data_IF_093034461790
#
_entry.id   IF_093034461790
#
_cell.length_a   1.000
_cell.length_b   1.000
_cell.length_c   1.000
_cell.angle_alpha   90.00
_cell.angle_beta   90.00
_cell.angle_gamma   90.00
#
_symmetry.space_group_name_H-M   'P 1'
#
loop_
_entity.id
_entity.type
_entity.pdbx_description
1 polymer ?
#
# COMPACT_ATOMS: atom_id res chain seq x y z
N UNK A 1 1.54 6.76 -10.76
CA UNK A 1 2.92 6.79 -11.06
C UNK A 1 3.52 8.47 -10.97
N UNK A 2 3.95 8.97 -9.83
CA UNK A 2 3.91 10.72 -9.86
C UNK A 2 5.34 10.76 -9.49
N UNK A 3 6.01 11.67 -10.49
CA UNK A 3 6.66 11.92 -9.83
C UNK A 3 7.43 13.91 -9.82
N UNK A 4 7.56 13.98 -8.64
CA UNK A 4 7.36 16.05 -8.63
C UNK A 4 8.68 16.13 -8.33
N UNK A 5 10.08 17.03 -9.07
CA UNK A 5 10.92 17.51 -8.67
C UNK A 5 11.01 18.28 -7.74
N UNK A 6 12.14 17.95 -6.85
CA UNK A 6 12.77 17.88 -5.49
C UNK A 6 13.81 19.48 -5.49
N UNK A 7 14.32 19.84 -4.53
CA UNK A 7 15.65 20.68 -4.57
C UNK A 7 16.57 20.09 -4.91
N UNK A 8 18.07 20.82 -5.75
CA UNK A 8 18.54 20.17 -5.96
C UNK A 8 19.09 19.10 -7.61
N UNK A 9 17.76 19.19 -7.98
CA UNK A 9 17.33 18.02 -9.43
C UNK A 9 16.97 16.69 -9.02
N UNK A 10 16.74 16.73 -7.80
CA UNK A 10 16.23 15.14 -7.51
C UNK A 10 14.76 15.10 -7.90
N UNK A 11 14.64 13.53 -8.18
CA UNK A 11 12.74 13.42 -8.28
C UNK A 11 12.25 12.66 -7.40
N UNK A 12 11.32 13.16 -6.69
CA UNK A 12 10.49 11.88 -5.83
C UNK A 12 9.56 11.24 -6.36
N UNK A 13 9.32 10.20 -6.57
CA UNK A 13 8.55 9.08 -7.18
C UNK A 13 7.81 8.60 -6.16
N UNK A 14 6.27 8.89 -6.29
CA UNK A 14 5.02 8.69 -5.16
C UNK A 14 5.06 7.19 -5.99
N UNK A 15 4.49 5.67 -5.88
CA UNK A 15 4.52 4.58 -6.56
C UNK A 15 3.22 4.03 -5.70
N UNK A 16 2.21 4.03 -6.08
CA UNK A 16 1.00 3.53 -5.17
C UNK A 16 0.61 2.22 -6.53
N UNK A 17 1.18 1.06 -6.74
CA UNK A 17 0.86 0.01 -7.53
C UNK A 17 0.46 -1.20 -7.07
N UNK A 18 -1.12 -1.73 -7.39
CA UNK A 18 -1.23 -3.68 -6.51
C UNK A 18 -0.44 -4.34 -7.14
N UNK A 19 0.55 -4.14 -8.05
CA UNK A 19 1.40 -5.22 -8.54
C UNK A 19 2.71 -4.79 -8.63
N UNK A 20 3.26 -5.84 -7.54
CA UNK A 20 4.89 -6.39 -7.84
C UNK A 20 5.08 -7.72 -8.54
N UNK A 21 5.44 -7.12 -9.84
CA UNK A 21 6.18 -7.81 -10.17
C UNK A 21 7.38 -8.48 -9.61
N UNK A 22 7.80 -9.59 -9.55
CA UNK A 22 9.05 -10.16 -9.51
C UNK A 22 9.97 -10.25 -10.40
N UNK A 23 9.65 -10.12 -11.82
CA UNK A 23 10.17 -9.98 -12.69
C UNK A 23 11.05 -8.34 -13.06
N UNK A 24 12.03 -8.64 -14.24
CA UNK A 24 12.84 -8.25 -14.84
C UNK A 24 12.68 -5.91 -14.94
N UNK A 25 11.28 -6.03 -15.24
CA UNK A 25 10.42 -5.76 -15.81
C UNK A 25 9.76 -4.47 -13.99
N UNK A 26 10.38 -5.12 -12.58
CA UNK A 26 10.11 -4.01 -11.83
C UNK A 26 9.87 -2.41 -11.74
N UNK A 27 8.76 -2.16 -12.03
CA UNK A 27 8.71 -0.35 -11.77
C UNK A 27 9.21 0.36 -11.21
N UNK A 28 9.31 0.03 -10.12
CA UNK A 28 10.09 0.47 -8.97
C UNK A 28 11.91 0.81 -9.62
N UNK A 29 12.52 -0.53 -10.36
CA UNK A 29 13.81 0.07 -10.77
C UNK A 29 13.91 0.74 -12.04
N UNK A 30 12.87 0.82 -12.87
CA UNK A 30 12.48 1.43 -14.06
C UNK A 30 12.61 3.27 -13.09
N UNK A 31 12.28 3.31 -12.38
CA UNK A 31 12.15 4.75 -11.60
C UNK A 31 13.47 4.71 -11.22
N UNK A 32 14.23 3.94 -10.67
CA UNK A 32 15.71 4.28 -10.44
C UNK A 32 16.57 4.28 -11.43
N UNK A 33 16.41 3.79 -12.39
CA UNK A 33 17.06 3.83 -13.93
C UNK A 33 16.53 5.64 -14.23
N UNK A 34 15.41 5.97 -13.97
CA UNK A 34 15.08 7.46 -14.76
C UNK A 34 15.77 8.65 -13.89
N UNK A 35 16.38 7.93 -13.02
CA UNK A 35 17.31 8.89 -11.64
C UNK A 35 16.19 9.84 -10.43
N UNK A 36 15.56 8.48 -10.03
CA UNK A 36 15.05 8.36 -9.13
C UNK A 36 15.78 8.45 -7.66
N UNK A 37 15.72 9.79 -6.95
CA UNK A 37 16.13 9.84 -5.79
C UNK A 37 15.63 9.57 -4.24
N UNK A 38 14.71 10.05 -4.39
CA UNK A 38 13.41 9.35 -3.41
C UNK A 38 12.35 8.90 -3.74
N UNK A 39 11.84 7.18 -3.65
CA UNK A 39 10.80 6.63 -3.69
C UNK A 39 10.25 6.55 -2.65
N UNK A 40 8.96 6.92 -2.97
CA UNK A 40 7.56 6.21 -1.78
C UNK A 40 6.89 5.37 -2.01
N UNK A 41 7.03 4.41 -1.32
CA UNK A 41 5.25 3.23 -1.92
C UNK A 41 5.05 2.96 -0.75
N UNK A 42 3.75 3.09 -1.08
CA UNK A 42 2.11 2.49 -0.11
C UNK A 42 2.16 1.34 0.01
N UNK A 43 2.19 0.98 0.98
CA UNK A 43 1.10 -0.60 0.84
C UNK A 43 -0.24 -0.56 0.58
N UNK A 44 -0.73 -1.77 0.76
CA UNK A 44 -1.89 -1.81 0.19
C UNK A 44 -2.63 -1.99 1.79
N UNK A 45 -4.00 -0.84 1.81
CA UNK A 45 -4.53 -0.64 2.90
C UNK A 45 -5.75 -1.99 3.24
N UNK A 46 -6.22 -2.16 4.18
CA UNK A 46 -7.27 -3.43 4.12
C UNK A 46 -7.87 -2.85 3.17
N UNK A 47 -8.68 -3.18 2.08
CA UNK A 47 -9.30 -3.30 1.21
C UNK A 47 -10.81 -3.76 0.72
N UNK A 48 -10.87 -5.18 2.39
CA UNK A 48 -12.04 -5.63 2.16
C UNK A 48 -12.72 -5.02 3.54
N UNK A 49 -12.44 -3.68 3.91
CA UNK A 49 -13.13 -2.83 4.03
C UNK A 49 -13.68 -1.91 3.52
N UNK A 50 -13.54 -1.71 2.46
CA UNK A 50 -14.10 -0.88 1.46
C UNK A 50 -15.53 -1.16 0.91
N UNK A 51 -16.65 0.30 1.24
CA UNK A 51 -17.70 -0.26 0.67
C UNK A 51 -17.98 -0.98 -0.85
N UNK A 52 -17.29 -0.87 -1.80
CA UNK A 52 -17.07 -1.52 -3.03
C UNK A 52 -16.68 -2.64 -2.76
N UNK A 53 -15.81 -2.91 -2.25
CA UNK A 53 -15.61 -4.33 -1.84
C UNK A 53 -16.46 -5.34 -1.09
N UNK A 54 -17.18 -4.61 -0.07
CA UNK A 54 -18.41 -5.27 0.39
C UNK A 54 -19.40 -5.16 0.12
N UNK A 55 -19.92 -4.73 -0.80
CA UNK A 55 -20.81 -4.77 -1.61
C UNK A 55 -20.59 -5.99 -2.91
N UNK A 56 -19.46 -6.01 -3.71
CA UNK A 56 -19.38 -6.64 -4.86
C UNK A 56 -18.70 -8.07 -4.49
N UNK A 57 -18.41 -8.21 -3.27
CA UNK A 57 -18.26 -9.20 -2.66
C UNK A 57 -18.45 -10.21 -1.79
N UNK A 58 -19.56 -9.36 -1.53
CA UNK A 58 -20.47 -10.08 -0.02
C UNK A 58 -20.48 -11.59 -0.06
N UNK A 59 -20.35 -12.10 1.36
CA UNK A 59 -20.33 -13.45 1.20
C UNK A 59 -22.04 -13.27 2.46
N UNK A 60 -22.45 -14.57 2.58
CA UNK A 60 -23.65 -15.01 3.07
C UNK A 60 -23.13 -15.09 4.67
N UNK A 61 -21.90 -16.06 4.55
CA UNK A 61 -21.38 -16.51 5.88
C UNK A 61 -20.71 -15.53 6.57
N UNK A 62 -21.39 -15.28 7.35
CA UNK A 62 -20.83 -13.99 8.42
C UNK A 62 -19.41 -14.81 9.35
N UNK A 63 -19.02 -15.33 9.00
CA UNK A 63 -17.81 -16.25 9.87
C UNK A 63 -16.78 -15.43 8.88
N UNK A 64 -16.90 -15.02 7.75
CA UNK A 64 -15.83 -14.53 6.60
C UNK A 64 -15.49 -13.36 6.88
N UNK A 65 -16.49 -12.49 7.77
CA UNK A 65 -15.71 -10.90 7.94
C UNK A 65 -15.29 -10.84 9.37
N UNK A 66 -14.15 -10.07 9.77
CA UNK A 66 -13.35 -9.87 11.14
C UNK A 66 -14.35 -9.18 12.27
N UNK A 67 -14.24 -8.72 13.22
CA UNK A 67 -14.78 -8.04 14.11
C UNK A 67 -14.84 -6.21 13.67
N UNK A 68 -14.72 -5.98 12.63
CA UNK A 68 -14.68 -4.64 11.88
C UNK A 68 -15.66 -4.87 10.78
N UNK A 69 -16.15 -5.95 10.55
CA UNK A 69 -17.02 -6.54 9.41
C UNK A 69 -16.37 -6.32 8.08
N UNK A 70 -14.89 -6.55 8.09
CA UNK A 70 -14.11 -6.62 6.60
C UNK A 70 -14.39 -8.24 6.48
N UNK A 71 -14.13 -7.97 4.78
CA UNK A 71 -14.04 -9.58 4.23
C UNK A 71 -12.25 -10.26 4.37
N UNK A 72 -12.75 -10.86 5.37
CA UNK A 72 -10.97 -11.52 5.95
C UNK A 72 -10.52 -12.47 4.54
N UNK A 73 -10.60 -13.00 3.24
CA UNK A 73 -10.08 -13.44 2.54
C UNK A 73 -9.75 -11.96 1.69
N UNK A 74 -9.98 -11.13 1.44
CA UNK A 74 -9.79 -9.90 0.79
C UNK A 74 -8.59 -9.19 1.77
N UNK A 75 -8.63 -9.61 2.91
CA UNK A 75 -7.63 -8.41 3.69
C UNK A 75 -6.54 -9.13 3.97
N UNK A 76 -7.04 -10.72 4.12
CA UNK A 76 -5.42 -11.98 3.85
C UNK A 76 -4.77 -11.77 2.11
N UNK A 77 -5.26 -11.46 1.32
CA UNK A 77 -4.76 -10.84 0.12
C UNK A 77 -3.82 -9.43 -0.04
N UNK A 78 -4.18 -8.38 0.60
CA UNK A 78 -4.07 -7.62 0.94
C UNK A 78 -2.59 -7.24 1.80
N UNK A 79 -2.49 -8.32 3.15
CA UNK A 79 -1.31 -8.85 3.83
C UNK A 79 -0.26 -9.29 3.53
N UNK A 80 -1.06 -10.32 2.34
CA UNK A 80 0.33 -11.51 1.06
C UNK A 80 1.11 -10.22 0.69
N UNK A 81 0.24 -9.39 -0.41
CA UNK A 81 1.09 -8.67 -1.09
C UNK A 81 1.78 -7.67 -0.10
N UNK A 82 1.68 -7.11 0.62
CA UNK A 82 2.19 -6.19 1.61
C UNK A 82 3.40 -6.75 2.46
N UNK A 83 3.60 -8.10 2.28
CA UNK A 83 4.51 -8.93 2.63
C UNK A 83 5.70 -9.48 1.46
N UNK A 84 5.07 -9.57 0.49
CA UNK A 84 6.04 -9.68 -0.52
C UNK A 84 6.63 -8.05 -1.08
N UNK A 85 5.74 -6.89 -1.27
CA UNK A 85 6.17 -5.75 -1.08
C UNK A 85 7.49 -5.55 -0.29
N UNK A 86 7.48 -5.40 0.71
CA UNK A 86 8.47 -4.79 2.10
C UNK A 86 9.61 -5.90 1.53
N UNK A 87 9.49 -7.53 1.24
CA UNK A 87 10.92 -8.39 0.49
C UNK A 87 11.71 -7.80 -0.59
N UNK A 88 10.71 -7.28 -1.96
CA UNK A 88 10.81 -6.67 -2.64
C UNK A 88 12.17 -5.26 -2.37
N UNK A 89 11.06 -4.36 -1.56
CA UNK A 89 12.22 -3.30 -1.40
C UNK A 89 12.82 -3.52 -0.56
N UNK A 90 13.29 -4.89 0.25
CA UNK A 90 14.47 -4.63 0.96
C UNK A 90 15.73 -5.23 -0.15
N UNK A 91 15.69 -6.03 -1.25
CA UNK A 91 16.55 -6.34 -2.32
C UNK A 91 16.81 -5.20 -2.98
N UNK A 92 15.77 -3.96 -3.37
CA UNK A 92 15.98 -2.88 -4.12
C UNK A 92 16.64 -2.45 -3.63
N UNK A 93 16.78 -1.90 -2.03
CA UNK A 93 17.77 -1.34 -1.17
C UNK A 93 18.93 -1.65 -1.23
N UNK A 94 18.87 -2.65 -1.17
CA UNK A 94 20.37 -3.92 -1.46
C UNK A 94 21.19 -3.14 -2.58
N UNK A 95 20.57 -3.43 -3.92
CA UNK A 95 21.11 -2.78 -5.34
C UNK A 95 21.03 -2.17 -5.52
N UNK A 96 19.92 -0.77 -4.79
CA UNK A 96 20.24 0.99 -5.38
C UNK A 96 20.63 1.17 -3.87
N UNK A 97 21.78 1.67 -3.66
CA UNK A 97 21.95 1.96 -1.77
C UNK A 97 21.70 3.77 -2.08
N UNK A 98 22.01 4.27 -3.38
CA UNK A 98 21.94 5.68 -3.47
C UNK A 98 20.66 6.37 -3.84
N UNK A 99 19.39 4.95 -3.66
CA UNK A 99 18.08 5.57 -4.45
C UNK A 99 17.68 5.22 -2.51
N UNK A 100 16.69 6.30 -1.67
CA UNK A 100 16.08 6.30 -1.03
C UNK A 100 14.60 5.74 -1.09
N UNK A 101 14.23 4.54 -1.39
CA UNK A 101 12.93 4.35 -1.16
C UNK A 101 12.49 3.78 0.32
N UNK A 102 11.10 4.79 0.23
CA UNK A 102 10.48 4.65 1.36
C UNK A 102 9.40 3.77 1.22
N UNK A 103 8.67 3.17 2.47
CA UNK A 103 7.27 2.87 2.52
C UNK A 103 6.53 3.21 3.66
N UNK A 104 5.33 3.37 3.27
CA UNK A 104 4.12 4.19 3.90
C UNK A 104 3.42 3.01 4.07
N UNK A 105 3.11 2.47 5.75
CA UNK A 105 2.26 1.30 6.41
C UNK A 105 0.81 2.28 6.43
N UNK A 106 -0.14 1.90 5.35
CA UNK A 106 -1.15 2.33 5.85
C UNK A 106 -2.53 1.39 6.68
N UNK A 107 -1.75 -0.11 6.72
CA UNK A 107 -2.63 -0.90 7.20
C UNK A 107 -2.91 -0.61 8.44
N UNK A 108 -2.27 -0.30 9.34
CA UNK A 108 -2.72 0.16 10.56
C UNK A 108 -3.06 0.91 11.29
N UNK A 109 -3.09 2.53 10.51
CA UNK A 109 -3.63 3.46 10.83
C UNK A 109 -4.90 3.36 10.72
N UNK A 110 -5.79 2.24 9.55
CA UNK A 110 -6.42 2.16 8.93
C UNK A 110 -7.56 1.48 10.07
N UNK A 111 -6.49 0.81 10.92
CA UNK A 111 -7.53 -0.62 11.24
C UNK A 111 -7.80 0.69 13.07
N UNK A 112 -6.73 1.55 13.31
CA UNK A 112 -6.70 2.42 14.15
C UNK A 112 -8.22 3.38 14.07
N UNK A 113 -8.23 3.57 12.73
CA UNK A 113 -9.36 4.77 12.39
C UNK A 113 -10.73 3.84 12.64
N UNK A 114 -10.97 2.32 12.10
CA UNK A 114 -12.03 1.93 12.69
C UNK A 114 -12.09 1.72 13.76
N UNK A 115 -11.18 1.74 14.34
CA UNK A 115 -11.24 1.34 16.46
C UNK A 115 -11.84 2.30 16.54
N UNK A 116 -11.52 3.92 16.40
CA UNK A 116 -11.48 4.92 17.12
C UNK A 116 -11.65 6.10 16.28
N UNK A 117 -12.87 5.94 15.93
CA UNK A 117 -13.66 7.44 14.27
C UNK A 117 -13.30 8.52 14.98
N UNK A 118 -13.59 8.75 15.90
CA UNK A 118 -13.81 9.79 16.82
C UNK A 118 -12.61 10.58 17.73
N UNK A 119 -11.44 10.07 17.48
CA UNK A 119 -10.10 10.41 17.54
C UNK A 119 -9.57 11.26 16.09
N UNK A 120 -10.18 10.70 15.07
CA UNK A 120 -9.81 11.24 13.88
C UNK A 120 -10.50 12.41 12.89
N UNK A 121 -11.84 12.34 13.84
CA UNK A 121 -12.87 13.20 13.21
C UNK A 121 -13.98 12.31 13.17
N UNK A 122 -15.73 13.26 12.74
CA UNK A 122 -17.00 12.24 12.58
C UNK A 122 -16.74 11.08 11.36
N UNK A 123 -17.18 10.08 11.64
CA UNK A 123 -17.00 8.96 10.70
C UNK A 123 -18.77 9.36 9.84
N UNK A 124 -18.57 10.62 8.99
CA UNK A 124 -19.47 10.93 7.60
C UNK A 124 -19.27 9.53 6.95
N UNK A 125 -20.70 8.80 7.38
CA UNK A 125 -20.95 7.84 6.63
C UNK A 125 -22.27 8.31 5.69
N UNK A 126 -21.72 8.62 4.59
CA UNK A 126 -22.68 9.48 3.61
C UNK A 126 -23.56 7.74 2.61
#
# INVERSE_FOLDING_TARGET
MMCIPKSFGSKQCIFQYIYINRDFDNPLQRLVQHGAKYIVVADIFPIGCLPGALTKLANPNKVEYDRHGCLKRVNRLARYHNSLLRQQIMMLRYKYPHTKIIVVEYYKPFLAFLDMPEHFGELVLL
#
